data_IF_885907932401
#
_entry.id   IF_885907932401
#
_cell.length_a   1.000
_cell.length_b   1.000
_cell.length_c   1.000
_cell.angle_alpha   90.00
_cell.angle_beta   90.00
_cell.angle_gamma   90.00
#
_symmetry.space_group_name_H-M   'P 1'
#
loop_
_entity.id
_entity.type
_entity.pdbx_description
1 polymer ?
#
# COMPACT_ATOMS: atom_id res chain seq x y z
N UNK A 1 12.17 24.35 -1.93
CA UNK A 1 13.15 24.42 -1.22
C UNK A 1 12.11 23.22 -0.94
N UNK A 2 12.27 22.13 -0.60
CA UNK A 2 11.33 20.79 -0.06
C UNK A 2 12.59 19.99 1.40
N UNK A 3 11.86 20.22 2.14
CA UNK A 3 12.62 19.71 3.53
C UNK A 3 11.63 18.12 3.76
N UNK A 4 13.05 17.47 4.03
CA UNK A 4 12.15 16.29 4.58
C UNK A 4 13.21 15.87 6.45
N UNK A 5 12.24 16.12 7.36
CA UNK A 5 12.64 15.74 8.46
C UNK A 5 12.45 14.55 9.05
N UNK A 6 13.41 13.67 9.67
CA UNK A 6 13.69 12.61 10.07
C UNK A 6 13.49 12.78 11.80
N UNK A 7 12.43 11.55 11.90
CA UNK A 7 12.64 11.71 13.26
C UNK A 7 12.01 9.92 13.91
N UNK A 8 12.56 9.29 15.17
CA UNK A 8 12.72 8.32 15.70
C UNK A 8 11.28 8.16 16.37
N UNK A 9 10.64 7.14 16.83
CA UNK A 9 9.70 6.77 17.54
C UNK A 9 9.70 5.64 18.26
N UNK A 10 10.04 5.93 19.51
CA UNK A 10 10.44 5.33 20.53
C UNK A 10 9.41 4.33 20.78
N UNK A 11 9.61 3.19 21.22
CA UNK A 11 8.49 2.15 21.20
C UNK A 11 7.39 2.08 20.17
N UNK A 12 7.71 2.74 18.96
CA UNK A 12 6.98 2.81 17.88
C UNK A 12 5.61 4.11 17.86
N UNK A 13 5.42 4.63 18.84
CA UNK A 13 4.85 5.60 19.70
C UNK A 13 4.33 6.94 18.96
N UNK A 14 3.65 7.32 17.50
CA UNK A 14 3.72 8.39 17.21
C UNK A 14 2.54 9.00 17.72
N UNK A 15 2.14 8.81 19.06
CA UNK A 15 1.55 10.29 19.50
C UNK A 15 2.37 10.87 20.86
N UNK A 16 3.62 10.67 20.48
CA UNK A 16 4.86 11.15 21.42
C UNK A 16 4.92 12.99 20.66
N UNK A 17 5.32 14.37 21.41
CA UNK A 17 4.72 14.89 21.33
C UNK A 17 5.80 15.38 19.66
N UNK A 18 6.83 15.24 19.68
CA UNK A 18 7.73 15.40 18.20
C UNK A 18 6.90 15.14 17.26
N UNK A 19 6.80 13.49 16.80
CA UNK A 19 6.22 12.98 16.15
C UNK A 19 4.42 13.68 15.66
N UNK A 20 4.00 13.56 16.64
CA UNK A 20 2.63 14.09 16.55
C UNK A 20 2.52 15.60 15.78
N UNK A 21 3.37 16.60 16.49
CA UNK A 21 3.65 17.89 16.49
C UNK A 21 4.36 18.24 14.81
N UNK A 22 5.21 17.23 14.45
CA UNK A 22 5.25 17.24 13.16
C UNK A 22 4.26 16.64 12.26
N UNK A 23 3.16 16.17 12.18
CA UNK A 23 2.28 15.10 11.21
C UNK A 23 1.59 16.79 11.29
N UNK A 24 0.81 17.45 12.18
CA UNK A 24 0.41 19.10 11.81
C UNK A 24 0.89 19.57 11.09
N UNK A 25 2.16 19.82 10.83
CA UNK A 25 3.42 21.04 10.16
C UNK A 25 3.25 20.97 8.76
N UNK A 26 3.39 19.32 8.47
CA UNK A 26 4.48 18.67 7.11
C UNK A 26 2.96 18.83 6.59
N UNK A 27 3.27 18.29 5.08
CA UNK A 27 1.98 18.45 3.72
C UNK A 27 2.03 16.91 3.90
N UNK A 28 2.78 15.72 4.29
CA UNK A 28 2.43 14.39 5.08
C UNK A 28 3.84 14.00 5.70
N UNK A 29 3.48 12.66 5.97
CA UNK A 29 4.29 12.00 6.73
C UNK A 29 4.49 10.36 6.11
N UNK A 30 5.61 9.91 6.42
CA UNK A 30 5.94 8.55 5.50
C UNK A 30 6.15 7.72 7.02
N UNK A 31 5.23 6.61 7.63
CA UNK A 31 5.62 5.72 8.75
C UNK A 31 6.33 4.49 8.06
N UNK A 32 7.45 4.66 8.86
CA UNK A 32 8.20 2.98 8.49
C UNK A 32 8.57 2.07 9.72
N UNK A 33 8.44 0.56 8.76
CA UNK A 33 8.20 -0.42 10.12
C UNK A 33 8.76 -1.61 9.48
N UNK A 34 9.19 -2.45 10.37
CA UNK A 34 10.12 -3.65 9.73
C UNK A 34 8.73 -4.54 9.66
N UNK A 35 9.06 -5.01 8.54
CA UNK A 35 7.63 -5.78 8.03
C UNK A 35 8.29 -7.88 8.76
N UNK A 36 7.52 -8.20 9.35
CA UNK A 36 7.75 -9.77 9.64
C UNK A 36 8.31 -10.77 8.41
N UNK A 37 7.18 -10.46 7.78
CA UNK A 37 6.92 -11.36 6.32
C UNK A 37 8.32 -11.18 5.50
N UNK A 38 8.32 -10.02 5.40
CA UNK A 38 9.49 -10.09 4.43
C UNK A 38 10.88 -9.85 5.37
N UNK A 39 11.12 -9.26 6.41
CA UNK A 39 11.90 -9.50 7.02
C UNK A 39 12.48 -7.79 5.83
N UNK A 40 12.06 -7.16 5.74
CA UNK A 40 12.47 -5.88 4.82
C UNK A 40 12.11 -4.61 6.14
N UNK A 41 12.56 -3.19 5.68
CA UNK A 41 11.90 -2.05 6.15
C UNK A 41 10.96 -1.80 5.62
N UNK A 42 9.39 -1.81 5.52
CA UNK A 42 8.83 -1.28 4.71
C UNK A 42 7.90 0.26 5.15
N UNK A 43 7.37 1.01 3.86
CA UNK A 43 6.49 1.99 4.09
C UNK A 43 4.88 1.58 4.47
N UNK A 44 4.64 1.77 5.63
CA UNK A 44 3.08 1.52 6.63
C UNK A 44 2.09 2.20 5.46
N UNK A 45 1.18 1.51 4.54
CA UNK A 45 0.26 2.35 3.72
C UNK A 45 -0.78 3.05 4.81
N UNK A 46 -1.21 2.62 5.69
CA UNK A 46 -2.26 2.67 6.79
C UNK A 46 -1.77 3.76 7.77
N UNK A 47 -0.41 4.07 8.17
CA UNK A 47 -0.38 5.12 9.07
C UNK A 47 0.49 6.17 8.19
N UNK A 48 0.79 6.07 6.49
CA UNK A 48 1.64 6.92 6.32
C UNK A 48 0.35 7.86 5.58
N UNK A 49 0.80 9.43 5.34
CA UNK A 49 -0.42 10.27 4.83
C UNK A 49 0.60 11.02 4.28
N UNK A 50 -0.11 11.17 3.05
CA UNK A 50 -0.04 12.51 2.14
C UNK A 50 -1.26 13.70 1.53
N UNK A 51 -1.49 14.79 2.44
CA UNK A 51 -2.19 15.82 1.98
C UNK A 51 -2.50 16.39 0.47
N UNK A 52 -1.28 15.91 -0.22
CA UNK A 52 -1.00 16.82 -1.67
C UNK A 52 -2.07 15.33 -2.37
N UNK A 53 -1.78 14.68 -2.27
CA UNK A 53 -2.36 13.62 -3.27
C UNK A 53 -3.32 13.36 -3.90
N UNK A 54 -4.43 14.92 -3.57
CA UNK A 54 -5.51 14.96 -4.62
C UNK A 54 -5.41 15.88 -5.51
N UNK A 55 -3.95 16.87 -5.18
CA UNK A 55 -3.66 17.47 -6.15
C UNK A 55 -2.92 17.11 -7.69
N UNK A 56 -2.45 15.83 -7.16
CA UNK A 56 -1.51 14.57 -7.87
C UNK A 56 -2.12 13.53 -8.97
N UNK A 57 -2.96 12.93 -8.04
CA UNK A 57 -3.36 11.63 -8.44
C UNK A 57 -4.38 11.61 -9.19
N UNK A 58 -3.97 11.11 -10.27
CA UNK A 58 -4.91 10.97 -11.45
C UNK A 58 -5.22 12.22 -12.11
N UNK A 59 -4.33 13.47 -12.31
CA UNK A 59 -4.16 14.54 -12.09
C UNK A 59 -2.90 15.27 -13.10
N UNK A 60 -1.55 14.59 -12.90
CA UNK A 60 -0.25 14.59 -13.33
C UNK A 60 0.10 13.35 -13.31
N UNK A 61 -0.60 12.42 -12.85
CA UNK A 61 -0.30 10.99 -13.00
C UNK A 61 -1.39 9.86 -13.84
N UNK A 62 -1.18 8.74 -14.21
CA UNK A 62 -2.00 8.00 -15.25
C UNK A 62 -3.36 7.87 -14.23
N UNK A 63 -4.04 7.90 -15.27
CA UNK A 63 -5.36 8.05 -15.09
C UNK A 63 -6.23 6.75 -13.75
N UNK A 64 -5.77 5.80 -14.44
CA UNK A 64 -5.78 4.44 -13.40
C UNK A 64 -5.14 4.49 -11.86
N UNK A 65 -4.09 5.50 -11.85
CA UNK A 65 -3.72 5.76 -10.56
C UNK A 65 -4.52 5.62 -8.85
N UNK A 66 -5.52 6.85 -9.75
CA UNK A 66 -6.80 7.00 -8.05
C UNK A 66 -7.29 5.50 -7.58
N UNK A 67 -7.71 4.65 -8.92
CA UNK A 67 -8.53 3.09 -8.35
C UNK A 67 -7.52 2.03 -8.18
N UNK A 68 -5.93 1.96 -8.40
CA UNK A 68 -5.20 1.29 -8.42
C UNK A 68 -4.26 1.31 -7.12
N UNK A 69 -4.62 2.50 -5.96
CA UNK A 69 -4.41 2.88 -5.40
C UNK A 69 -5.25 2.57 -4.33
N UNK A 70 -6.10 2.60 -4.66
CA UNK A 70 -7.61 2.31 -3.57
C UNK A 70 -8.03 1.05 -3.64
N UNK A 71 -7.65 0.28 -5.13
CA UNK A 71 -7.79 -1.56 -4.85
C UNK A 71 -6.34 -1.57 -3.39
N UNK A 72 -5.23 -1.41 -4.22
CA UNK A 72 -4.36 -1.87 -2.72
C UNK A 72 -4.52 -1.82 -2.05
N UNK A 73 -5.22 -0.78 -1.36
CA UNK A 73 -4.94 -0.66 0.01
C UNK A 73 -6.08 -1.43 0.96
N UNK A 74 -6.86 -1.58 -0.31
CA UNK A 74 -8.40 -2.43 0.01
C UNK A 74 -7.82 -3.92 0.44
N UNK A 75 -7.30 -4.61 -0.87
CA UNK A 75 -6.85 -5.64 -1.12
C UNK A 75 -5.49 -5.78 0.35
N UNK A 76 -4.48 -4.99 0.84
CA UNK A 76 -3.92 -4.73 1.69
C UNK A 76 -4.62 -5.45 3.23
N UNK A 77 -5.68 -4.34 2.83
CA UNK A 77 -6.39 -4.31 4.18
C UNK A 77 -7.09 -5.79 4.62
N UNK A 78 -7.66 -6.18 3.67
CA UNK A 78 -8.67 -7.54 3.78
C UNK A 78 -6.94 -8.71 3.86
N UNK A 79 -5.99 -8.53 3.91
CA UNK A 79 -4.91 -9.43 3.76
C UNK A 79 -4.40 -9.38 5.38
N UNK A 80 -4.66 -8.20 6.22
CA UNK A 80 -4.66 -8.14 6.92
C UNK A 80 -5.22 -8.26 8.52
N UNK A 81 -6.90 -8.25 7.67
CA UNK A 81 -8.35 -9.28 8.45
C UNK A 81 -7.75 -10.86 8.25
N UNK A 82 -7.25 -11.36 7.63
CA UNK A 82 -7.03 -12.83 6.96
C UNK A 82 -5.71 -13.32 8.09
N UNK A 83 -5.00 -12.32 8.41
CA UNK A 83 -3.74 -12.55 9.30
C UNK A 83 -4.00 -12.98 10.37
N UNK A 84 -4.90 -11.70 11.08
CA UNK A 84 -5.85 -11.71 12.25
C UNK A 84 -6.48 -12.83 12.41
N UNK A 85 -7.47 -13.54 11.26
CA UNK A 85 -8.39 -14.77 11.55
C UNK A 85 -7.50 -16.31 11.81
N UNK A 86 -6.53 -16.31 10.68
CA UNK A 86 -5.05 -17.20 11.42
C UNK A 86 -4.51 -17.36 12.68
N UNK A 87 -4.25 -16.06 13.03
CA UNK A 87 -3.52 -16.14 14.30
C UNK A 87 -4.45 -16.21 15.99
N UNK A 88 -6.12 -16.11 15.15
CA UNK A 88 -7.38 -16.56 16.44
C UNK A 88 -7.69 -18.07 15.87
N UNK A 89 -7.26 -18.92 15.00
CA UNK A 89 -7.44 -20.56 14.58
C UNK A 89 -8.38 -20.30 14.08
N UNK A 90 -8.98 -19.45 12.96
CA UNK A 90 -10.12 -19.43 12.15
C UNK A 90 -9.56 -20.30 10.57
N UNK A 91 -10.36 -21.31 10.29
CA UNK A 91 -9.96 -21.39 8.83
C UNK A 91 -9.91 -20.50 7.87
N UNK A 92 -8.67 -20.43 7.06
CA UNK A 92 -9.02 -19.63 5.57
C UNK A 92 -9.81 -19.85 4.44
N UNK A 93 -10.78 -18.92 3.92
CA UNK A 93 -11.37 -19.03 2.33
C UNK A 93 -9.84 -18.77 1.79
N UNK A 94 -10.29 -19.61 -0.30
CA UNK A 94 -9.28 -19.44 -0.95
C UNK A 94 -8.91 -17.94 -1.09
N UNK A 95 -9.89 -17.12 -0.84
CA UNK A 95 -9.49 -15.31 -1.25
C UNK A 95 -8.99 -15.10 -0.05
N UNK A 96 -8.44 -15.34 1.77
CA UNK A 96 -7.88 -15.06 2.31
C UNK A 96 -6.20 -15.46 1.99
N UNK A 97 -6.60 -16.76 1.62
CA UNK A 97 -4.81 -17.26 1.30
C UNK A 97 -4.65 -16.37 0.17
N UNK A 98 -5.17 -16.20 -1.09
CA UNK A 98 -5.11 -15.16 -2.09
C UNK A 98 -4.57 -14.11 -1.64
N UNK A 99 -4.82 -13.21 -0.73
CA UNK A 99 -4.87 -12.01 0.19
C UNK A 99 -3.93 -12.00 0.64
N UNK A 100 -3.42 -12.91 1.18
CA UNK A 100 -1.94 -13.32 2.56
C UNK A 100 -1.24 -13.26 1.21
N UNK A 101 -1.01 -13.91 0.16
CA UNK A 101 0.39 -14.52 -0.75
C UNK A 101 0.68 -12.89 -1.71
N UNK A 102 -0.84 -11.67 -1.92
CA UNK A 102 -0.89 -10.65 -2.42
C UNK A 102 -0.09 -9.62 -1.44
N UNK A 103 -0.35 -9.35 -0.30
CA UNK A 103 0.32 -8.52 0.76
C UNK A 103 1.55 -9.04 0.84
N UNK A 104 2.10 -10.25 0.84
CA UNK A 104 3.65 -10.27 0.83
C UNK A 104 4.13 -10.04 -0.38
N UNK A 105 4.10 -10.13 -1.59
CA UNK A 105 4.51 -9.66 -2.75
C UNK A 105 4.33 -8.28 -3.18
N UNK A 106 3.72 -7.57 -2.20
CA UNK A 106 3.24 -5.89 -2.45
C UNK A 106 3.72 -5.34 -1.25
N UNK A 107 4.03 -6.18 -0.76
CA UNK A 107 4.97 -5.38 0.84
C UNK A 107 6.44 -5.41 -0.02
N UNK A 108 7.20 -6.80 -0.59
CA UNK A 108 7.98 -6.96 -0.86
C UNK A 108 8.47 -6.07 -2.51
N UNK A 109 7.08 -6.10 -3.06
CA UNK A 109 7.90 -5.48 -4.56
C UNK A 109 7.33 -3.59 -4.59
N UNK A 110 6.46 -3.37 -3.92
CA UNK A 110 5.73 -1.94 -4.07
C UNK A 110 6.32 -1.14 -2.63
N UNK A 111 6.09 -2.01 -1.46
CA UNK A 111 6.14 -0.70 0.05
C UNK A 111 8.06 -0.98 -0.02
N UNK A 112 8.78 -1.73 0.25
CA UNK A 112 9.98 -1.90 0.38
C UNK A 112 10.27 -0.72 -0.23
N UNK A 113 11.54 -0.10 0.86
CA UNK A 113 12.36 0.91 1.36
C UNK A 113 13.73 0.90 0.13
N UNK A 114 14.09 -0.64 -0.04
CA UNK A 114 14.90 -0.72 -1.36
C UNK A 114 14.52 -0.79 -3.01
N UNK A 115 13.25 -0.34 -2.70
CA UNK A 115 12.54 -0.05 -4.58
C UNK A 115 12.89 1.04 -4.98
N UNK A 116 13.62 1.03 -6.51
CA UNK A 116 13.64 2.40 -6.98
C UNK A 116 12.84 2.27 -8.45
N UNK A 117 11.45 2.71 -8.16
CA UNK A 117 10.79 2.38 -9.58
C UNK A 117 9.82 3.60 -9.61
N UNK A 118 9.97 4.12 -11.29
CA UNK A 118 9.04 5.31 -11.28
C UNK A 118 7.42 4.88 -10.66
N UNK A 119 6.53 5.85 -11.49
CA UNK A 119 4.99 6.00 -10.67
C UNK A 119 4.70 5.00 -11.73
N UNK A 120 4.87 5.31 -12.83
CA UNK A 120 4.23 4.35 -14.26
C UNK A 120 4.35 2.49 -14.02
N UNK A 121 5.78 2.26 -13.61
CA UNK A 121 6.08 0.91 -13.11
C UNK A 121 5.49 0.80 -12.15
N UNK A 122 5.60 1.32 -11.16
CA UNK A 122 4.47 0.99 -10.03
C UNK A 122 3.53 0.47 -10.31
N UNK A 123 2.56 1.92 -10.58
CA UNK A 123 1.01 1.00 -11.03
C UNK A 123 1.26 -0.37 -12.58
N UNK A 124 2.09 -0.45 -13.22
CA UNK A 124 2.45 -1.74 -13.82
C UNK A 124 2.30 -2.42 -13.46
N UNK A 125 3.42 -2.76 -11.64
CA UNK A 125 3.21 -4.00 -11.35
C UNK A 125 2.37 -4.33 -10.24
N UNK A 126 1.47 -3.01 -10.15
CA UNK A 126 0.15 -3.27 -9.15
C UNK A 126 -0.68 -3.73 -10.23
N UNK A 127 -0.95 -3.94 -11.18
CA UNK A 127 -1.73 -4.41 -12.15
C UNK A 127 -1.02 -5.58 -12.44
N UNK A 128 -0.38 -5.99 -12.74
CA UNK A 128 0.12 -7.86 -12.65
C UNK A 128 0.12 -8.64 -11.10
N UNK A 129 0.14 -8.11 -9.90
CA UNK A 129 0.10 -8.64 -8.53
C UNK A 129 -1.99 -8.59 -8.67
N UNK A 130 -2.47 -7.96 -8.82
CA UNK A 130 -3.84 -8.20 -9.28
C UNK A 130 -4.00 -9.09 -10.46
N UNK A 131 -3.81 -9.32 -11.50
CA UNK A 131 -3.94 -10.50 -12.49
C UNK A 131 -3.19 -11.76 -11.75
N UNK A 132 -2.24 -11.71 -11.04
CA UNK A 132 -1.75 -13.09 -10.51
C UNK A 132 -2.50 -13.65 -9.47
N UNK A 133 -2.85 -12.75 -8.45
CA UNK A 133 -3.97 -12.90 -7.12
C UNK A 133 -5.43 -13.13 -7.01
N UNK A 134 -5.90 -12.48 -7.90
CA UNK A 134 -7.84 -11.84 -8.42
C UNK A 134 -8.21 -11.81 -9.53
N UNK A 135 -9.75 -12.08 -9.34
CA UNK A 135 -10.42 -11.70 -10.52
C UNK A 135 -10.97 -10.33 -10.64
N UNK A 136 -10.97 -10.11 -11.67
CA UNK A 136 -11.05 -8.74 -12.14
C UNK A 136 -12.69 -8.03 -11.37
N UNK A 137 -13.30 -9.04 -11.12
CA UNK A 137 -14.64 -8.46 -10.34
C UNK A 137 -14.01 -8.56 -8.85
N UNK A 138 -12.88 -8.93 -8.26
CA UNK A 138 -12.56 -8.94 -6.98
C UNK A 138 -12.17 -7.65 -6.60
N UNK A 139 -11.02 -7.42 -7.34
CA UNK A 139 -10.12 -5.72 -7.72
C UNK A 139 -11.08 -4.39 -7.79
N UNK A 140 -12.26 -5.10 -8.47
CA UNK A 140 -13.52 -3.79 -8.05
C UNK A 140 -13.15 -2.03 -8.84
N UNK A 141 -12.58 -2.20 -9.70
CA UNK A 141 -11.66 -1.31 -10.63
C UNK A 141 -12.69 -1.58 -11.75
N UNK A 142 -12.91 -0.17 -12.24
CA UNK A 142 -13.82 0.27 -13.71
C UNK A 142 -13.38 -0.62 -14.72
N UNK A 143 -14.39 -1.40 -15.42
CA UNK A 143 -14.36 -2.00 -16.59
C UNK A 143 -13.45 -1.24 -17.94
N UNK A 144 -13.46 0.11 -18.02
CA UNK A 144 -12.69 0.81 -18.75
C UNK A 144 -11.56 0.23 -18.32
N UNK A 145 -10.57 0.74 -17.38
CA UNK A 145 -9.51 0.46 -16.78
C UNK A 145 -9.49 -1.15 -16.84
N UNK A 146 -9.56 -1.87 -16.72
CA UNK A 146 -9.65 -3.39 -16.94
C UNK A 146 -9.48 -3.97 -18.19
N UNK A 147 -9.95 -3.09 -18.85
CA UNK A 147 -10.35 -3.66 -20.72
C UNK A 147 -8.27 -3.11 -21.05
N UNK A 148 -8.47 -2.03 -20.63
CA UNK A 148 -7.03 -1.16 -20.79
C UNK A 148 -6.03 -1.25 -20.44
N UNK A 149 -5.94 -2.20 -18.81
CA UNK A 149 -4.48 -1.73 -17.93
C UNK A 149 -4.12 -3.61 -17.80
N UNK A 150 -5.17 -4.65 -17.62
CA UNK A 150 -5.13 -5.79 -17.48
C UNK A 150 -4.43 -6.73 -18.29
N UNK A 151 -3.34 -7.34 -17.87
CA UNK A 151 -2.82 -8.13 -18.99
C UNK A 151 -2.17 -9.40 -18.09
N UNK A 152 -3.31 -10.35 -18.89
CA UNK A 152 -3.10 -11.68 -18.39
C UNK A 152 -1.62 -12.49 -18.27
#
# INVERSE_FOLDING_TARGET
>A
ITIIAVTTLSGGDITHSVPDNTRYITEGHLFLRNDSDTGKVIVDPFRSLSRLKQLVIGKKTREDHPQVMNACVRLYADAANAKTKLENGFDLSDYDERALKFAHDYSEKLLSIDINIDIDQMLDTAWRLFAEYFTKTEVAIKEELIQKYWKE
#
